data_IF_815007919655
#
_entry.id   IF_815007919655
#
_cell.length_a   1.000
_cell.length_b   1.000
_cell.length_c   1.000
_cell.angle_alpha   90.00
_cell.angle_beta   90.00
_cell.angle_gamma   90.00
#
_symmetry.space_group_name_H-M   'P 1'
#
loop_
_entity.id
_entity.type
_entity.pdbx_description
1 polymer ?
#
# COMPACT_ATOMS: atom_id res chain seq x y z
N UNK A 1 -12.09 2.36 -17.14
CA UNK A 1 -11.85 3.59 -17.73
C UNK A 1 -10.77 4.14 -17.26
N UNK A 2 -9.75 4.71 -18.23
CA UNK A 2 -8.54 5.30 -17.25
C UNK A 2 -8.67 7.04 -17.55
N UNK A 3 -8.52 8.38 -16.96
CA UNK A 3 -8.77 9.18 -16.94
C UNK A 3 -7.45 9.95 -16.93
N UNK A 4 -6.78 9.38 -17.87
CA UNK A 4 -5.43 10.02 -18.32
C UNK A 4 -5.44 10.64 -19.50
N UNK A 5 -6.40 10.80 -20.25
CA UNK A 5 -6.39 11.23 -21.18
C UNK A 5 -7.88 11.94 -22.28
N UNK A 6 -7.67 13.57 -22.39
CA UNK A 6 -8.85 13.76 -22.78
C UNK A 6 -10.22 12.39 -23.62
N UNK A 7 -9.19 11.50 -24.47
CA UNK A 7 -10.09 10.81 -25.33
C UNK A 7 -10.77 9.75 -24.41
N UNK A 8 -10.02 9.86 -23.97
CA UNK A 8 -10.64 8.63 -22.70
C UNK A 8 -11.95 9.10 -22.12
N UNK A 9 -11.77 10.62 -21.21
CA UNK A 9 -12.67 11.26 -20.66
C UNK A 9 -13.93 11.19 -21.76
N UNK A 10 -14.08 11.80 -22.76
CA UNK A 10 -15.14 11.69 -23.54
C UNK A 10 -15.57 10.54 -23.94
N UNK A 11 -14.85 9.28 -24.12
CA UNK A 11 -15.59 8.18 -25.01
C UNK A 11 -16.02 7.89 -23.52
N UNK A 12 -15.18 7.62 -21.96
CA UNK A 12 -16.00 7.41 -21.25
C UNK A 12 -16.17 5.78 -21.11
N UNK A 13 -17.04 4.71 -19.93
CA UNK A 13 -16.88 4.12 -19.60
C UNK A 13 -18.26 3.29 -20.02
N UNK A 14 -18.41 2.28 -19.20
CA UNK A 14 -20.07 1.27 -18.91
C UNK A 14 -21.44 2.13 -18.96
N UNK A 15 -21.05 3.78 -18.32
CA UNK A 15 -21.70 4.34 -17.92
C UNK A 15 -22.04 5.61 -18.49
N UNK A 16 -20.98 5.51 -19.86
CA UNK A 16 -21.15 6.73 -20.59
C UNK A 16 -19.98 7.38 -20.50
N UNK A 17 -19.51 9.01 -21.20
CA UNK A 17 -18.61 9.59 -21.07
C UNK A 17 -18.33 10.65 -19.73
N UNK A 18 -17.23 10.34 -19.30
CA UNK A 18 -16.86 11.32 -17.86
C UNK A 18 -17.13 12.19 -17.73
N UNK A 19 -17.11 12.92 -19.30
CA UNK A 19 -17.15 14.52 -19.08
C UNK A 19 -17.83 14.92 -20.59
N UNK A 20 -18.87 15.74 -20.58
CA UNK A 20 -19.90 15.97 -21.32
C UNK A 20 -19.22 17.96 -21.49
N UNK A 21 -18.39 18.45 -23.07
CA UNK A 21 -18.02 19.32 -22.91
C UNK A 21 -19.53 20.18 -23.47
N UNK A 22 -19.90 21.83 -22.78
CA UNK A 22 -20.77 22.38 -23.05
C UNK A 22 -21.82 21.84 -21.67
N UNK A 23 -21.66 20.60 -21.28
CA UNK A 23 -23.17 20.13 -20.11
C UNK A 23 -21.96 19.70 -19.42
N UNK A 24 -21.71 20.31 -18.42
CA UNK A 24 -21.01 20.32 -16.93
C UNK A 24 -22.30 19.51 -15.86
N UNK A 25 -23.45 20.32 -15.55
CA UNK A 25 -24.42 19.45 -15.31
C UNK A 25 -24.35 18.29 -15.46
N UNK A 26 -24.59 17.74 -16.43
CA UNK A 26 -24.70 16.17 -17.25
C UNK A 26 -23.34 15.43 -16.83
N UNK A 27 -22.20 15.86 -16.83
CA UNK A 27 -21.50 15.15 -16.44
C UNK A 27 -21.20 14.21 -15.59
N UNK A 28 -21.13 12.65 -15.92
CA UNK A 28 -20.20 11.97 -14.94
C UNK A 28 -19.60 12.04 -14.23
N UNK A 29 -18.51 12.96 -13.87
CA UNK A 29 -17.46 13.51 -13.68
C UNK A 29 -17.94 14.16 -12.28
N UNK A 30 -18.44 15.17 -12.95
CA UNK A 30 -19.51 16.52 -11.89
C UNK A 30 -20.77 15.62 -11.33
N UNK A 31 -21.33 14.94 -11.21
CA UNK A 31 -22.46 14.24 -10.60
C UNK A 31 -21.59 13.29 -9.56
N UNK A 32 -20.53 12.58 -9.68
CA UNK A 32 -20.15 11.63 -8.76
C UNK A 32 -19.35 12.78 -7.66
N UNK A 33 -18.39 13.96 -7.86
CA UNK A 33 -17.68 14.88 -7.61
C UNK A 33 -18.74 15.44 -6.32
N UNK A 34 -19.91 15.68 -6.99
CA UNK A 34 -21.05 16.37 -6.20
C UNK A 34 -22.13 15.70 -5.49
N UNK A 35 -21.79 14.60 -5.56
CA UNK A 35 -22.37 13.23 -5.16
C UNK A 35 -24.18 13.08 -5.57
N UNK A 36 -24.29 13.61 -6.61
CA UNK A 36 -25.83 13.85 -7.29
C UNK A 36 -25.96 12.64 -8.11
N UNK A 37 -25.30 11.26 -8.59
CA UNK A 37 -25.45 10.66 -9.45
C UNK A 37 -26.38 9.61 -8.51
N UNK A 38 -27.03 8.97 -9.27
CA UNK A 38 -28.26 8.13 -9.01
C UNK A 38 -28.03 7.46 -8.03
N UNK A 39 -27.21 6.33 -8.74
CA UNK A 39 -26.78 4.86 -8.78
C UNK A 39 -25.59 5.30 -7.19
N UNK A 40 -24.78 6.17 -6.84
CA UNK A 40 -23.89 6.64 -6.50
C UNK A 40 -23.81 7.37 -5.46
N UNK A 41 -25.11 7.49 -4.25
CA UNK A 41 -25.30 8.57 -3.02
C UNK A 41 -23.92 8.73 -2.34
N UNK A 42 -23.58 9.31 -1.59
CA UNK A 42 -22.56 9.83 -1.09
C UNK A 42 -22.52 8.78 0.68
N UNK A 43 -23.70 8.82 0.95
CA UNK A 43 -23.87 7.85 2.02
C UNK A 43 -23.26 5.85 1.21
N UNK A 44 -23.90 5.82 0.25
CA UNK A 44 -23.26 4.59 -0.60
C UNK A 44 -22.08 4.69 -0.88
N UNK A 45 -21.62 5.86 -1.00
CA UNK A 45 -19.66 6.16 -1.74
C UNK A 45 -18.88 5.87 -0.30
N UNK A 46 -19.30 6.64 1.13
CA UNK A 46 -18.61 6.68 2.12
C UNK A 46 -18.58 4.95 2.45
N UNK A 47 -19.67 3.92 2.74
CA UNK A 47 -19.85 2.76 3.03
C UNK A 47 -19.28 1.66 1.77
N UNK A 48 -18.91 2.09 0.73
CA UNK A 48 -17.76 1.34 -0.34
C UNK A 48 -16.44 1.72 -0.05
N UNK A 49 -15.67 2.99 0.57
CA UNK A 49 -14.34 3.31 1.24
C UNK A 49 -14.04 2.41 2.11
N UNK A 50 -15.13 2.05 3.42
CA UNK A 50 -14.82 1.83 4.52
C UNK A 50 -15.47 0.07 4.66
N UNK A 51 -16.41 -0.16 3.83
CA UNK A 51 -17.03 -1.38 4.33
C UNK A 51 -17.23 -2.20 2.82
N UNK A 52 -16.69 -1.84 1.25
CA UNK A 52 -17.13 -2.21 0.30
C UNK A 52 -17.38 -3.44 -0.25
N UNK A 53 -16.78 -4.58 0.66
CA UNK A 53 -16.43 -5.82 0.86
C UNK A 53 -17.60 -6.51 1.08
N UNK A 54 -18.18 -5.56 2.40
CA UNK A 54 -19.12 -6.50 3.32
C UNK A 54 -20.67 -6.32 2.51
N UNK A 55 -20.86 -5.97 0.87
CA UNK A 55 -21.61 -6.04 0.41
C UNK A 55 -22.08 -7.19 -0.08
N UNK A 56 -23.43 -7.65 -0.47
CA UNK A 56 -23.53 -8.63 -0.80
C UNK A 56 -23.42 -8.62 -2.51
N UNK A 57 -23.56 -9.78 -3.73
CA UNK A 57 -23.69 -10.04 -4.97
C UNK A 57 -23.21 -8.93 -5.93
N UNK A 58 -24.13 -8.57 -6.88
CA UNK A 58 -23.49 -7.78 -7.87
C UNK A 58 -23.26 -6.56 -7.41
N UNK A 59 -23.69 -5.57 -6.24
CA UNK A 59 -23.80 -4.58 -5.71
C UNK A 59 -21.95 -4.14 -5.12
N UNK A 60 -21.91 -6.02 -4.19
CA UNK A 60 -20.63 -5.80 -4.02
C UNK A 60 -19.64 -5.72 -4.95
N UNK A 61 -19.55 -6.45 -5.86
CA UNK A 61 -18.66 -6.62 -7.03
C UNK A 61 -18.61 -4.78 -7.27
N UNK A 62 -19.22 -4.20 -7.03
CA UNK A 62 -19.32 -2.91 -7.98
C UNK A 62 -18.80 -2.16 -7.07
N UNK A 63 -18.85 -2.13 -5.34
CA UNK A 63 -18.71 -1.22 -4.73
C UNK A 63 -17.06 -1.40 -3.97
N UNK A 64 -16.63 -2.69 -4.14
CA UNK A 64 -15.02 -3.44 -3.74
C UNK A 64 -14.10 -2.56 -3.84
N UNK A 65 -13.94 -1.89 -5.35
CA UNK A 65 -12.79 -0.47 -5.44
C UNK A 65 -12.85 0.06 -4.66
N UNK A 66 -13.88 0.39 -3.78
CA UNK A 66 -13.94 2.18 -2.92
C UNK A 66 -13.00 1.21 -1.76
N UNK A 67 -12.59 0.33 -1.32
CA UNK A 67 -11.61 -0.46 -0.46
C UNK A 67 -10.26 0.72 -0.44
N UNK A 68 -9.95 0.88 -1.95
CA UNK A 68 -8.53 1.01 -1.98
C UNK A 68 -8.15 2.44 -1.42
N UNK A 69 -9.15 3.00 -0.97
CA UNK A 69 -8.74 4.07 0.50
C UNK A 69 -7.84 3.83 1.38
N UNK A 70 -8.07 2.70 2.26
CA UNK A 70 -7.25 1.91 3.20
C UNK A 70 -6.06 1.53 2.38
N UNK A 71 -6.07 1.24 1.40
CA UNK A 71 -4.91 0.53 1.21
C UNK A 71 -3.77 1.55 -0.15
N UNK A 72 -4.15 3.10 0.07
CA UNK A 72 -3.20 3.73 -0.79
C UNK A 72 -2.18 4.21 0.01
N UNK A 73 -2.04 3.97 1.66
CA UNK A 73 -1.54 4.15 2.64
C UNK A 73 0.13 3.19 2.27
N UNK A 74 1.53 4.04 2.97
CA UNK A 74 2.47 2.78 3.14
C UNK A 74 2.21 1.93 3.18
N UNK A 75 3.28 0.75 3.01
CA UNK A 75 3.23 -0.74 3.37
C UNK A 75 4.17 -0.75 4.10
N UNK A 76 4.49 -1.22 5.41
CA UNK A 76 6.19 -1.05 5.42
C UNK A 76 6.11 -2.08 5.63
N UNK A 77 6.74 -2.96 4.26
CA UNK A 77 7.36 -4.48 3.96
C UNK A 77 8.95 -4.24 4.48
N UNK A 78 9.31 -5.06 5.14
CA UNK A 78 11.00 -5.26 5.66
C UNK A 78 11.43 -4.36 6.99
N UNK A 79 10.48 -4.13 7.98
CA UNK A 79 10.70 -3.10 8.55
C UNK A 79 11.93 -3.60 10.04
N UNK A 80 12.71 -3.16 10.05
CA UNK A 80 13.42 -4.17 11.99
C UNK A 80 12.74 -3.82 12.79
N UNK A 81 11.08 -3.33 12.97
CA UNK A 81 10.24 -3.06 14.18
C UNK A 81 8.79 -3.11 13.26
N UNK A 82 8.79 -4.19 13.18
CA UNK A 82 6.86 -4.97 13.28
C UNK A 82 6.03 -3.81 13.41
N UNK A 83 5.93 -4.02 15.00
CA UNK A 83 4.97 -3.67 16.28
C UNK A 83 4.67 -2.17 15.67
N UNK A 84 5.66 -0.96 15.50
CA UNK A 84 5.38 0.07 15.20
C UNK A 84 5.12 0.90 14.07
N UNK A 85 5.47 -0.01 12.86
CA UNK A 85 5.12 -0.33 11.59
C UNK A 85 3.70 -0.53 11.44
N UNK A 86 3.22 -1.35 12.16
CA UNK A 86 1.71 -2.03 11.95
C UNK A 86 0.84 -0.36 12.97
N UNK A 87 1.45 -0.29 14.17
CA UNK A 87 1.33 1.04 14.91
C UNK A 87 0.54 2.04 13.86
N UNK A 88 1.77 2.50 13.17
CA UNK A 88 1.88 4.13 12.13
C UNK A 88 0.82 3.59 11.12
N UNK A 89 0.75 2.40 10.73
CA UNK A 89 -0.23 2.26 9.08
C UNK A 89 -1.78 2.33 10.14
N UNK A 90 -2.31 1.74 11.05
CA UNK A 90 -3.18 1.80 12.07
C UNK A 90 -3.42 3.22 12.30
N UNK A 91 -2.92 3.97 12.84
CA UNK A 91 -2.61 5.74 12.88
C UNK A 91 -3.23 6.26 11.51
N UNK A 92 -2.41 6.04 10.40
CA UNK A 92 -2.86 6.82 9.20
C UNK A 92 -4.26 6.07 8.65
N UNK A 93 -4.47 4.76 9.05
CA UNK A 93 -6.04 4.60 8.48
C UNK A 93 -6.95 5.01 9.62
N UNK A 94 -7.05 5.92 10.84
CA UNK A 94 -7.84 5.98 11.40
C UNK A 94 -7.75 7.50 11.16
N UNK A 95 -6.75 8.32 11.10
CA UNK A 95 -6.69 10.13 10.61
C UNK A 95 -7.82 10.39 9.06
N UNK A 96 -7.30 9.30 7.93
CA UNK A 96 -7.77 9.10 7.07
C UNK A 96 -9.71 8.70 7.04
N UNK A 97 -9.78 8.15 8.09
CA UNK A 97 -11.15 7.93 8.17
C UNK A 97 -11.67 9.17 8.88
N UNK A 98 -11.11 9.42 10.20
CA UNK A 98 -11.70 10.39 10.75
C UNK A 98 -11.98 11.74 9.74
N UNK A 99 -10.36 12.59 9.58
CA UNK A 99 -10.72 13.18 8.95
C UNK A 99 -11.66 13.65 7.27
N UNK A 100 -11.47 12.93 6.96
CA UNK A 100 -12.24 12.17 5.35
C UNK A 100 -13.81 12.41 5.47
N UNK A 101 -14.14 11.37 6.62
CA UNK A 101 -15.72 11.09 6.66
C UNK A 101 -16.64 11.90 7.45
N UNK A 102 -15.89 12.26 9.23
CA UNK A 102 -16.35 12.53 9.95
C UNK A 102 -15.82 14.48 9.98
N UNK A 103 -14.93 14.82 9.53
CA UNK A 103 -14.77 16.33 9.57
C UNK A 103 -13.62 16.32 10.78
N UNK A 104 -13.21 16.22 11.76
CA UNK A 104 -12.54 16.16 12.76
C UNK A 104 -11.15 15.18 12.63
N UNK A 105 -9.75 15.91 13.04
CA UNK A 105 -8.98 14.72 13.17
C UNK A 105 -9.17 14.41 14.32
N UNK A 106 -9.01 13.04 15.21
CA UNK A 106 -8.79 12.43 16.12
C UNK A 106 -6.84 12.15 16.33
N UNK A 107 -6.32 12.35 15.42
CA UNK A 107 -5.02 12.12 15.67
C UNK A 107 -4.18 12.32 17.19
N UNK A 108 -4.18 13.53 17.75
CA UNK A 108 -4.07 14.06 19.06
C UNK A 108 -4.31 12.60 19.77
N UNK A 109 -5.73 12.63 19.89
CA UNK A 109 -6.57 11.21 20.70
C UNK A 109 -5.16 9.78 20.70
N UNK A 110 -4.27 9.48 20.19
CA UNK A 110 -3.45 8.51 20.30
C UNK A 110 -2.67 8.69 21.45
N UNK A 111 -2.47 9.84 21.95
CA UNK A 111 -1.26 9.97 23.29
C UNK A 111 -1.93 10.86 24.46
N UNK A 112 -3.05 11.36 24.34
CA UNK A 112 -3.61 11.89 25.55
C UNK A 112 -5.18 12.31 25.08
N UNK A 113 -6.06 12.38 25.74
CA UNK A 113 -7.90 12.77 25.49
C UNK A 113 -7.54 13.78 24.60
N UNK A 114 -8.46 14.07 23.31
CA UNK A 114 -8.39 15.36 22.61
C UNK A 114 -8.28 16.94 23.22
N UNK A 115 -7.96 17.68 22.88
CA UNK A 115 -7.46 19.00 23.72
C UNK A 115 -8.99 20.06 23.58
N UNK A 116 -9.68 19.57 22.64
CA UNK A 116 -10.85 20.41 22.31
C UNK A 116 -12.38 20.11 22.08
N UNK A 117 -11.92 18.56 22.02
CA UNK A 117 -13.20 17.91 21.56
C UNK A 117 -13.37 16.77 22.55
N UNK A 118 -15.10 16.03 22.95
CA UNK A 118 -14.79 15.01 23.90
C UNK A 118 -14.37 13.63 23.12
N UNK A 119 -13.39 13.35 23.04
CA UNK A 119 -12.48 12.23 22.62
C UNK A 119 -11.49 11.94 22.79
N UNK A 120 -11.93 10.87 23.79
CA UNK A 120 -10.97 10.36 24.42
C UNK A 120 -9.90 8.89 23.91
N UNK A 121 -9.04 8.98 25.00
CA UNK A 121 -7.60 8.02 24.29
C UNK A 121 -8.34 6.57 23.82
N UNK A 122 -9.55 6.05 24.90
CA UNK A 122 -10.14 5.29 25.07
C UNK A 122 -10.77 4.53 23.95
N UNK A 123 -11.87 6.64 22.92
CA UNK A 123 -12.40 6.15 22.11
C UNK A 123 -11.25 5.74 20.67
N UNK A 124 -10.09 6.77 20.85
CA UNK A 124 -8.99 6.47 19.57
C UNK A 124 -8.89 5.00 20.02
N UNK A 125 -8.31 4.35 20.85
CA UNK A 125 -8.03 3.00 20.89
C UNK A 125 -8.92 1.86 20.32
N UNK A 126 -10.26 2.30 20.64
CA UNK A 126 -11.39 1.39 20.48
C UNK A 126 -11.83 1.13 18.95
N UNK A 127 -11.38 2.48 17.90
CA UNK A 127 -11.06 2.57 16.64
C UNK A 127 -10.33 2.02 16.02
N UNK A 128 -8.68 1.77 16.39
CA UNK A 128 -7.83 1.03 16.56
C UNK A 128 -7.78 -0.21 16.46
N UNK A 129 -8.74 -0.39 17.24
CA UNK A 129 -9.08 -2.06 17.78
C UNK A 129 -9.83 -2.54 16.81
N UNK A 130 -11.12 -1.98 15.87
CA UNK A 130 -11.51 -2.00 14.81
C UNK A 130 -10.74 -2.30 13.56
N UNK A 131 -10.39 -1.47 13.33
CA UNK A 131 -9.19 -1.59 12.27
C UNK A 131 -8.15 -2.37 12.46
N UNK A 132 -7.50 -2.73 13.61
CA UNK A 132 -6.79 -3.79 13.86
C UNK A 132 -6.94 -5.26 13.40
N UNK A 133 -8.39 -5.61 13.52
CA UNK A 133 -9.31 -6.66 13.20
C UNK A 133 -9.21 -7.07 11.63
N UNK A 134 -8.55 -5.87 10.90
CA UNK A 134 -8.71 -6.25 9.59
C UNK A 134 -7.44 -6.65 8.54
N UNK A 135 -7.80 -7.27 7.49
CA UNK A 135 -6.55 -8.16 7.10
C UNK A 135 -6.47 -7.42 5.36
N UNK A 136 -5.44 -7.26 4.68
CA UNK A 136 -5.30 -6.90 3.30
C UNK A 136 -5.77 -8.39 2.23
N UNK A 137 -6.32 -7.56 1.47
CA UNK A 137 -7.21 -8.67 0.97
C UNK A 137 -7.09 -8.12 -0.75
N UNK A 138 -6.18 -8.73 -1.87
CA UNK A 138 -6.17 -8.82 -2.91
C UNK A 138 -7.28 -9.19 -4.04
N UNK A 139 -7.68 -8.40 -4.47
CA UNK A 139 -8.80 -8.37 -5.36
C UNK A 139 -8.47 -8.84 -6.56
N UNK A 140 -8.59 -10.05 -7.72
CA UNK A 140 -7.94 -9.83 -8.79
C UNK A 140 -9.08 -9.19 -9.63
N UNK A 141 -8.66 -7.71 -10.68
CA UNK A 141 -9.65 -7.36 -11.82
C UNK A 141 -9.59 -7.97 -12.88
N UNK A 142 -8.75 -8.65 -13.12
CA UNK A 142 -8.65 -9.53 -14.42
C UNK A 142 -9.26 -10.82 -14.06
N UNK A 143 -10.12 -11.44 -15.41
CA UNK A 143 -10.86 -12.48 -15.47
C UNK A 143 -10.04 -13.98 -14.87
N UNK A 144 -11.19 -15.13 -14.57
CA UNK A 144 -10.47 -15.69 -13.82
C UNK A 144 -9.17 -16.97 -14.73
N UNK A 145 -9.30 -16.62 -16.22
CA UNK A 145 -8.45 -17.61 -17.05
C UNK A 145 -7.53 -16.90 -17.21
N UNK A 146 -7.20 -15.30 -17.12
CA UNK A 146 -6.08 -14.26 -17.34
C UNK A 146 -5.54 -14.99 -15.84
N UNK A 147 -5.96 -14.73 -14.79
CA UNK A 147 -5.55 -14.79 -13.39
C UNK A 147 -4.78 -16.73 -13.54
N UNK A 148 -5.53 -17.53 -13.61
CA UNK A 148 -4.95 -18.80 -13.28
C UNK A 148 -3.19 -18.93 -14.24
N UNK A 149 -3.49 -18.36 -15.74
CA UNK A 149 -2.31 -18.43 -16.50
C UNK A 149 -1.12 -17.58 -15.92
N UNK A 150 -2.10 -16.39 -15.18
CA UNK A 150 -0.58 -15.67 -14.32
C UNK A 150 -0.04 -16.56 -13.03
N UNK A 151 -1.03 -17.23 -12.40
CA UNK A 151 -0.41 -18.33 -11.40
C UNK A 151 0.31 -19.06 -11.99
N UNK A 152 0.23 -19.78 -13.23
CA UNK A 152 1.04 -20.77 -13.85
C UNK A 152 2.31 -20.26 -14.28
N UNK A 153 2.56 -19.09 -14.87
CA UNK A 153 3.56 -18.56 -15.01
C UNK A 153 4.38 -17.96 -13.99
N UNK A 154 3.92 -17.63 -13.08
CA UNK A 154 4.64 -16.97 -11.35
C UNK A 154 5.21 -18.63 -10.88
N UNK A 155 4.58 -19.21 -10.93
CA UNK A 155 4.81 -20.53 -10.65
C UNK A 155 6.17 -21.04 -10.95
N UNK A 156 6.00 -21.38 -12.18
CA UNK A 156 7.20 -21.25 -12.60
C UNK A 156 8.47 -20.46 -13.11
N UNK A 157 8.02 -19.01 -12.41
CA UNK A 157 8.94 -18.09 -12.26
C UNK A 157 9.93 -18.67 -10.76
N UNK A 158 9.07 -18.97 -10.13
CA UNK A 158 9.25 -18.81 -8.47
C UNK A 158 10.41 -20.10 -8.16
N UNK A 159 9.81 -21.15 -8.92
CA UNK A 159 10.53 -22.60 -8.64
C UNK A 159 12.13 -22.47 -9.57
N UNK A 160 12.31 -21.46 -11.01
CA UNK A 160 13.43 -21.06 -11.52
C UNK A 160 14.39 -20.48 -10.25
N UNK A 161 13.53 -19.41 -9.70
CA UNK A 161 14.59 -18.71 -8.74
C UNK A 161 14.72 -19.27 -7.78
N UNK A 162 14.10 -20.30 -6.66
CA UNK A 162 14.30 -20.91 -6.14
C UNK A 162 15.93 -22.02 -6.82
N UNK A 163 15.82 -22.28 -7.76
CA UNK A 163 17.09 -22.95 -8.15
C UNK A 163 18.13 -22.25 -8.30
N UNK A 164 17.94 -21.29 -8.87
CA UNK A 164 19.16 -19.87 -9.06
C UNK A 164 19.32 -19.40 -7.32
N UNK A 165 18.56 -19.06 -6.16
CA UNK A 165 19.29 -18.94 -4.99
C UNK A 165 19.80 -19.89 -4.42
N UNK A 166 19.51 -21.51 -4.73
CA UNK A 166 20.32 -22.70 -4.02
C UNK A 166 21.62 -22.58 -4.55
N UNK A 167 21.89 -21.82 -5.98
CA UNK A 167 23.13 -22.27 -6.64
C UNK A 167 23.86 -20.79 -6.17
N UNK A 168 23.04 -19.52 -5.73
CA UNK A 168 23.73 -18.31 -5.66
C UNK A 168 24.15 -18.80 -3.89
N UNK A 169 23.45 -19.87 -3.19
CA UNK A 169 24.10 -19.96 -2.16
C UNK A 169 25.21 -20.35 -1.69
N UNK A 170 24.99 -22.20 -2.63
CA UNK A 170 26.23 -22.80 -2.48
C UNK A 170 27.84 -21.96 -2.97
N UNK A 171 27.50 -20.97 -4.22
CA UNK A 171 28.82 -20.23 -4.64
C UNK A 171 29.08 -19.25 -3.85
N UNK A 172 28.18 -18.63 -3.00
CA UNK A 172 28.71 -17.80 -1.89
C UNK A 172 29.61 -18.59 -0.66
N UNK A 173 29.20 -19.97 -0.08
CA UNK A 173 29.40 -20.78 0.81
C UNK A 173 31.13 -21.12 -0.07
N UNK A 174 31.06 -21.56 -1.08
CA UNK A 174 32.17 -22.16 -1.68
C UNK A 174 33.38 -20.94 -1.71
N UNK A 175 32.71 -19.70 -2.23
CA UNK A 175 33.85 -18.35 -2.40
C UNK A 175 34.33 -17.98 -0.97
N UNK A 176 33.14 -18.35 0.31
CA UNK A 176 33.73 -17.57 1.44
C UNK A 176 34.56 -18.26 2.35
N UNK A 177 34.98 -19.38 2.05
CA UNK A 177 35.48 -20.55 2.50
C UNK A 177 37.08 -20.51 1.63
N UNK A 178 36.99 -20.03 0.06
CA UNK A 178 38.48 -19.75 0.15
C UNK A 178 38.67 -18.47 -0.09
N UNK A 179 38.30 -17.42 -0.06
CA UNK A 179 38.59 -16.03 0.47
C UNK A 179 38.49 -15.61 2.03
N UNK A 180 38.48 -17.15 2.85
CA UNK A 180 38.27 -17.17 4.56
C UNK A 180 39.99 -17.91 4.37
N UNK A 181 40.14 -18.50 3.79
CA UNK A 181 41.71 -19.01 3.39
C UNK A 181 42.95 -18.13 3.23
N UNK A 182 42.44 -16.78 2.49
CA UNK A 182 42.99 -16.00 2.03
C UNK A 182 43.29 -14.91 2.70
N UNK A 183 42.61 -14.51 3.34
CA UNK A 183 42.45 -13.57 4.70
C UNK A 183 43.84 -13.31 5.16
N UNK A 184 44.70 -14.09 5.63
CA UNK A 184 45.97 -13.43 6.20
C UNK A 184 46.74 -12.72 5.40
N UNK A 185 46.93 -13.23 3.95
CA UNK A 185 47.41 -12.76 2.51
C UNK A 185 46.55 -11.17 2.60
N UNK A 186 45.63 -11.30 2.53
CA UNK A 186 44.85 -9.85 1.97
C UNK A 186 45.13 -9.08 3.32
N UNK A 187 44.97 -9.48 4.88
CA UNK A 187 45.51 -8.58 5.35
C UNK A 187 46.93 -8.26 5.54
N UNK A 188 47.84 -9.05 5.10
CA UNK A 188 49.20 -8.31 4.88
C UNK A 188 49.47 -7.85 3.81
N UNK A 189 49.07 -8.04 3.19
CA UNK A 189 49.09 -6.66 1.51
C UNK A 189 47.99 -5.58 1.52
N UNK A 190 47.11 -5.69 2.66
CA UNK A 190 45.93 -4.38 3.40
C UNK A 190 47.17 -3.46 4.35
N UNK A 191 48.00 -4.40 4.94
CA UNK A 191 48.75 -3.65 6.09
C UNK A 191 49.90 -3.19 5.23
N UNK A 192 50.43 -4.00 4.25
CA UNK A 192 51.39 -3.16 3.70
C UNK A 192 51.54 -2.11 2.41
N UNK A 193 50.20 -2.08 2.14
CA UNK A 193 49.87 -1.18 1.20
C UNK A 193 49.19 0.17 2.06
N UNK A 194 49.00 0.33 3.56
CA UNK A 194 48.45 1.52 3.91
C UNK A 194 49.64 2.39 3.81
N UNK A 195 49.26 3.36 3.43
CA UNK A 195 50.22 4.53 3.31
C UNK A 195 50.95 4.49 4.51
N UNK A 196 51.99 5.33 4.82
CA UNK A 196 52.68 5.67 6.19
C UNK A 196 51.94 6.20 7.02
N UNK A 197 51.90 6.09 8.70
CA UNK A 197 50.99 6.51 9.20
C UNK A 197 51.04 8.68 9.37
N UNK A 198 51.71 9.09 8.48
CA UNK A 198 52.21 10.31 8.38
C UNK A 198 51.19 10.86 7.63
N UNK A 199 49.58 10.49 7.52
CA UNK A 199 48.58 11.68 7.49
C UNK A 199 47.44 11.19 8.34
N UNK A 200 46.69 12.52 8.07
CA UNK A 200 45.81 12.71 8.65
C UNK A 200 45.23 12.49 10.27
N UNK A 201 45.90 11.97 11.33
CA UNK A 201 45.80 11.85 12.67
C UNK A 201 46.74 12.54 13.62
N UNK A 202 47.27 13.77 12.77
CA UNK A 202 48.55 14.53 13.68
C UNK A 202 48.27 15.50 14.05
N UNK A 203 46.86 15.88 14.27
CA UNK A 203 46.41 17.35 14.55
C UNK A 203 45.88 17.02 16.04
#
# INVERSE_FOLDING_TARGET
>A
MRLDSRESLLRGGKFGPAVLPGKPAESLLIEAVTHRHAQLPFNLFAKAQIAGDLFDGPSGSRLRPGLGLFALGPWYSKIVEPPKARADELHDRIDVLTRGFLGPTVACARCHDHKYDPISTRDYYSLAGLLYNTTAHEYPLADASAVKAWHEADGRIKAVDEEIQKLLDAERKTLAERLAREASRYLAAAFEGRPSATGLDAE
#
